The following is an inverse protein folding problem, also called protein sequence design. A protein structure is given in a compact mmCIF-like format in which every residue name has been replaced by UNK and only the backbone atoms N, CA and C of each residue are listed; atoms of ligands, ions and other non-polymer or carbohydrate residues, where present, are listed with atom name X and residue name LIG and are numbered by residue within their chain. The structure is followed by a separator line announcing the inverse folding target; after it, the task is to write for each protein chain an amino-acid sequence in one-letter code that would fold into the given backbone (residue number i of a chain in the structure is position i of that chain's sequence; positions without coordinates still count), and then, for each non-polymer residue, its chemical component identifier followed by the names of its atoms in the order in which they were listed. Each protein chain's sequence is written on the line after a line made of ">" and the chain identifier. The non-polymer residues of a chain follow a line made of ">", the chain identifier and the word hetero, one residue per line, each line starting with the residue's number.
data_IF_966915008709
#
_entry.id   IF_966915008709
#
_cell.length_a   1.000
_cell.length_b   1.000
_cell.length_c   1.000
_cell.angle_alpha   90.00
_cell.angle_beta   90.00
_cell.angle_gamma   90.00
#
_symmetry.space_group_name_H-M   'P 1'
#
loop_
_entity.id
_entity.type
_entity.pdbx_description
1 polymer ?
#
# COMPACT_ATOMS: atom_id res chain seq x y z
N UNK A 1 -23.36 27.27 3.01
CA UNK A 1 -23.48 25.88 2.39
C UNK A 1 -22.28 25.33 1.76
N UNK A 2 -21.30 24.67 2.33
CA UNK A 2 -19.66 24.49 1.67
C UNK A 2 -20.49 23.22 0.33
N UNK A 3 -20.15 23.56 -0.73
CA UNK A 3 -20.14 23.03 -1.92
C UNK A 3 -19.20 22.00 -1.48
N UNK A 4 -20.25 20.42 -1.10
CA UNK A 4 -19.51 19.23 -1.23
C UNK A 4 -18.43 18.67 -2.24
N UNK A 5 -17.41 19.11 -2.23
CA UNK A 5 -16.59 18.43 -3.25
C UNK A 5 -17.02 17.22 -3.94
N UNK A 6 -17.38 16.92 -5.57
CA UNK A 6 -17.45 15.79 -6.27
C UNK A 6 -16.45 14.87 -6.25
N UNK A 7 -16.62 13.68 -5.69
CA UNK A 7 -15.99 12.80 -5.88
C UNK A 7 -15.59 12.27 -7.19
N UNK A 8 -14.69 11.35 -7.45
CA UNK A 8 -14.15 10.85 -9.13
C UNK A 8 -15.30 10.25 -9.69
N UNK A 9 -15.92 9.08 -9.03
CA UNK A 9 -16.72 8.64 -8.90
C UNK A 9 -17.62 9.96 -9.68
N UNK A 10 -18.53 10.82 -8.80
CA UNK A 10 -19.34 11.77 -9.31
C UNK A 10 -19.82 12.26 -11.00
N UNK A 11 -17.97 12.80 -10.85
CA UNK A 11 -17.60 13.57 -12.26
C UNK A 11 -17.41 12.35 -13.22
N UNK A 12 -17.51 11.25 -12.90
CA UNK A 12 -17.52 10.33 -14.30
C UNK A 12 -18.96 9.87 -14.76
N UNK A 13 -19.88 10.04 -13.40
CA UNK A 13 -21.30 9.80 -13.77
C UNK A 13 -21.69 11.03 -14.63
N UNK A 14 -21.61 12.25 -14.03
CA UNK A 14 -21.98 13.16 -14.74
C UNK A 14 -21.62 13.19 -16.73
N UNK A 15 -20.37 13.07 -16.52
CA UNK A 15 -19.74 12.79 -18.11
C UNK A 15 -20.58 12.07 -18.90
N UNK A 16 -20.48 10.34 -18.04
CA UNK A 16 -20.87 9.79 -19.10
C UNK A 16 -22.94 10.20 -19.24
N UNK A 17 -23.57 10.62 -18.39
CA UNK A 17 -24.73 11.26 -18.86
C UNK A 17 -24.99 12.19 -19.78
N UNK A 18 -23.82 13.35 -19.33
CA UNK A 18 -23.49 14.11 -21.20
C UNK A 18 -22.99 13.05 -22.06
N UNK A 19 -23.01 12.44 -22.45
CA UNK A 19 -22.42 11.62 -23.32
C UNK A 19 -23.58 10.41 -23.83
N UNK A 20 -24.88 10.46 -23.18
CA UNK A 20 -26.02 10.43 -23.48
C UNK A 20 -26.06 8.39 -23.09
N UNK A 21 -25.13 8.00 -21.94
CA UNK A 21 -24.74 6.99 -21.65
C UNK A 21 -25.29 6.62 -20.44
N UNK A 22 -26.27 5.82 -19.70
CA UNK A 22 -27.07 5.28 -18.43
C UNK A 22 -25.62 4.95 -17.41
N UNK A 23 -24.91 6.01 -16.45
CA UNK A 23 -24.07 5.02 -15.32
C UNK A 23 -24.83 4.77 -14.38
N UNK A 24 -24.74 3.07 -14.19
CA UNK A 24 -25.46 2.02 -13.29
C UNK A 24 -24.44 1.82 -12.32
N UNK A 25 -24.80 2.24 -11.04
CA UNK A 25 -23.88 2.26 -9.54
C UNK A 25 -24.11 0.35 -9.82
N UNK A 26 -22.94 -0.10 -9.86
CA UNK A 26 -22.99 -1.58 -9.12
C UNK A 26 -21.93 -1.77 -8.35
N UNK A 27 -21.93 -2.60 -6.94
CA UNK A 27 -21.04 -3.00 -6.06
C UNK A 27 -20.17 -4.09 -6.62
N UNK A 28 -19.19 -4.35 -6.79
CA UNK A 28 -18.01 -5.29 -6.95
C UNK A 28 -18.46 -6.79 -8.04
N UNK A 29 -17.94 -6.68 -8.84
CA UNK A 29 -18.05 -7.75 -9.91
C UNK A 29 -17.39 -8.95 -8.90
N UNK A 30 -18.20 -9.87 -9.71
CA UNK A 30 -18.41 -11.52 -9.37
C UNK A 30 -17.02 -12.02 -9.93
N UNK A 31 -15.67 -11.49 -9.48
CA UNK A 31 -14.61 -12.08 -10.27
C UNK A 31 -14.40 -13.59 -10.58
N UNK A 32 -14.87 -14.45 -10.08
CA UNK A 32 -14.64 -15.80 -10.78
C UNK A 32 -15.47 -16.35 -12.13
N UNK A 33 -16.41 -15.01 -12.58
CA UNK A 33 -17.08 -15.74 -13.36
C UNK A 33 -17.15 -14.75 -14.91
N UNK A 34 -16.34 -14.01 -15.38
CA UNK A 34 -16.70 -13.33 -16.83
C UNK A 34 -15.63 -13.29 -17.37
N UNK A 35 -15.24 -13.39 -18.82
CA UNK A 35 -13.76 -12.98 -19.70
C UNK A 35 -14.27 -11.76 -20.05
N UNK A 36 -13.49 -10.84 -19.53
CA UNK A 36 -12.99 -9.17 -19.29
C UNK A 36 -11.92 -9.47 -20.09
N UNK A 37 -11.85 -7.79 -20.55
CA UNK A 37 -10.69 -7.39 -21.59
C UNK A 37 -10.82 -5.88 -21.35
N UNK A 38 -9.29 -5.92 -20.72
CA UNK A 38 -8.55 -4.34 -20.08
C UNK A 38 -8.59 -3.35 -21.19
N UNK A 39 -9.12 -2.44 -21.52
CA UNK A 39 -9.19 -0.83 -22.25
C UNK A 39 -8.06 -0.40 -22.12
N UNK A 40 -7.19 -0.28 -23.17
CA UNK A 40 -5.53 0.67 -22.91
C UNK A 40 -6.00 1.59 -23.69
N UNK A 41 -6.82 2.26 -23.56
CA UNK A 41 -7.02 3.94 -23.85
C UNK A 41 -7.86 4.64 -22.77
N UNK A 42 -8.00 6.13 -23.34
CA UNK A 42 -8.37 6.90 -22.05
C UNK A 42 -10.14 6.69 -22.10
N UNK A 43 -10.80 7.61 -20.80
CA UNK A 43 -11.92 7.23 -20.58
C UNK A 43 -13.13 7.94 -21.77
N UNK A 44 -12.13 8.85 -22.97
CA UNK A 44 -13.00 9.59 -24.11
C UNK A 44 -12.98 8.49 -25.25
N UNK A 45 -11.82 7.60 -25.38
CA UNK A 45 -11.79 6.35 -26.60
C UNK A 45 -12.78 5.25 -25.97
N UNK A 46 -12.58 5.14 -24.87
CA UNK A 46 -13.50 3.99 -24.04
C UNK A 46 -14.83 4.27 -24.22
N UNK A 47 -15.55 5.72 -24.15
CA UNK A 47 -16.75 5.67 -24.49
C UNK A 47 -17.46 5.64 -25.75
N UNK A 48 -16.23 5.94 -26.83
CA UNK A 48 -16.55 6.34 -27.91
C UNK A 48 -16.66 4.41 -28.71
N UNK A 49 -15.85 3.41 -27.91
CA UNK A 49 -15.59 2.37 -27.75
C UNK A 49 -16.97 1.43 -27.46
N UNK A 50 -16.99 1.87 -26.34
CA UNK A 50 -18.81 1.50 -25.45
C UNK A 50 -19.96 1.94 -26.58
N UNK A 51 -20.09 3.14 -27.43
CA UNK A 51 -20.79 3.24 -28.05
C UNK A 51 -20.76 2.95 -28.98
N UNK A 52 -19.61 2.25 -29.60
CA UNK A 52 -19.88 1.33 -31.27
C UNK A 52 -20.18 -0.35 -30.59
N UNK A 53 -19.82 -0.52 -29.83
CA UNK A 53 -20.48 -1.86 -29.03
C UNK A 53 -21.73 -1.64 -28.73
N UNK A 54 -22.65 -0.51 -28.97
CA UNK A 54 -24.18 -0.19 -28.60
C UNK A 54 -24.23 0.05 -27.26
N UNK A 55 -23.40 0.29 -26.48
CA UNK A 55 -23.39 -0.22 -24.97
C UNK A 55 -24.27 1.36 -24.96
N UNK A 56 -25.92 1.08 -24.02
CA UNK A 56 -26.78 1.99 -23.12
C UNK A 56 -26.50 2.49 -21.93
N UNK A 57 -25.78 1.48 -21.33
CA UNK A 57 -25.35 1.34 -20.07
C UNK A 57 -23.85 1.16 -19.96
N UNK A 58 -23.56 1.76 -18.82
CA UNK A 58 -21.93 1.54 -18.16
C UNK A 58 -22.09 1.28 -16.73
N UNK A 59 -21.51 0.15 -15.87
CA UNK A 59 -21.64 -0.21 -14.74
C UNK A 59 -20.59 0.66 -14.40
N UNK A 60 -20.75 1.25 -13.47
CA UNK A 60 -19.73 2.21 -12.36
C UNK A 60 -19.65 1.36 -11.05
N UNK A 61 -18.89 1.40 -10.63
CA UNK A 61 -18.01 0.33 -9.68
C UNK A 61 -17.28 1.93 -9.22
N UNK A 62 -17.53 2.03 -8.00
CA UNK A 62 -16.56 3.20 -7.10
C UNK A 62 -14.98 2.40 -6.56
N UNK A 63 -14.11 2.71 -6.66
CA UNK A 63 -12.94 2.70 -6.02
C UNK A 63 -12.82 3.61 -4.72
N UNK A 64 -12.09 2.63 -3.78
CA UNK A 64 -11.94 3.73 -2.08
C UNK A 64 -10.19 3.14 -2.06
N UNK A 65 -9.57 3.98 -2.11
CA UNK A 65 -8.28 3.92 -1.40
C UNK A 65 -8.40 3.18 0.00
N UNK A 66 -7.62 2.22 -0.47
CA UNK A 66 -7.47 0.88 1.14
C UNK A 66 -6.75 1.07 2.11
N UNK A 67 -6.41 0.47 3.01
CA UNK A 67 -5.41 0.98 4.16
C UNK A 67 -4.02 -0.49 3.36
N UNK A 68 -4.78 -1.81 3.44
CA UNK A 68 -3.84 -2.36 3.08
C UNK A 68 -2.70 -1.93 1.78
N UNK A 69 -3.32 -0.65 1.01
CA UNK A 69 -2.43 -0.48 -0.17
C UNK A 69 -1.59 0.27 -0.02
N UNK A 70 -0.62 0.54 1.40
CA UNK A 70 -0.06 0.96 2.34
C UNK A 70 1.39 0.15 2.44
N UNK A 71 0.87 -1.08 2.52
CA UNK A 71 1.68 -2.50 3.16
C UNK A 71 2.46 -3.13 1.93
N UNK A 72 3.63 -3.53 1.73
CA UNK A 72 4.08 -4.12 0.79
C UNK A 72 3.72 -5.87 0.52
N UNK A 73 3.17 -6.11 -0.50
CA UNK A 73 2.66 -7.66 -0.69
C UNK A 73 3.50 -7.45 -2.28
N UNK A 74 3.75 -9.29 -2.25
CA UNK A 74 4.68 -10.16 -3.45
C UNK A 74 3.68 -10.56 -4.04
N UNK A 75 2.65 -10.48 -3.85
CA UNK A 75 1.74 -11.17 -4.63
C UNK A 75 1.77 -13.06 -4.26
N UNK A 76 2.63 -13.39 -3.48
CA UNK A 76 2.47 -14.67 -3.30
C UNK A 76 1.83 -15.15 -2.25
N UNK A 77 0.82 -16.32 -2.13
CA UNK A 77 0.22 -16.54 -0.98
C UNK A 77 1.24 -17.78 -0.37
N UNK A 78 0.48 -17.50 0.68
CA UNK A 78 1.67 -18.67 1.51
C UNK A 78 1.48 -20.11 1.21
N UNK A 79 0.76 -20.64 0.82
CA UNK A 79 0.54 -21.98 -0.20
C UNK A 79 1.76 -22.44 -1.06
N UNK A 80 1.67 -20.79 -1.88
CA UNK A 80 2.57 -21.24 -3.01
C UNK A 80 4.10 -21.03 -2.19
N UNK A 81 4.10 -20.13 -1.17
CA UNK A 81 5.48 -20.05 -1.11
C UNK A 81 5.89 -21.18 -0.41
N UNK A 82 5.02 -21.62 0.57
CA UNK A 82 5.18 -23.46 0.95
C UNK A 82 5.56 -24.40 -0.32
N UNK A 83 4.96 -23.97 -1.09
CA UNK A 83 5.54 -25.04 -2.08
C UNK A 83 6.79 -24.99 -2.39
N UNK A 84 7.39 -23.73 -2.97
CA UNK A 84 8.13 -23.10 -3.88
C UNK A 84 9.66 -23.49 -2.89
N UNK A 85 9.58 -22.84 -1.41
CA UNK A 85 10.48 -22.99 -0.68
C UNK A 85 10.58 -24.03 0.41
N UNK A 86 9.31 -24.34 1.18
CA UNK A 86 8.89 -25.15 2.14
C UNK A 86 9.30 -26.48 1.96
N UNK A 87 10.11 -26.76 1.04
CA UNK A 87 10.92 -28.13 1.16
C UNK A 87 12.18 -28.36 1.43
N UNK A 88 12.19 -27.92 3.10
CA UNK A 88 13.62 -27.99 3.74
C UNK A 88 13.50 -29.48 4.37
N UNK A 89 12.32 -30.39 4.48
CA UNK A 89 12.52 -32.10 4.25
C UNK A 89 13.74 -32.40 3.75
N UNK A 90 13.69 -32.00 2.52
CA UNK A 90 14.65 -33.13 1.45
C UNK A 90 16.17 -33.29 2.10
N UNK A 91 16.43 -32.71 3.00
CA UNK A 91 18.13 -32.90 3.40
C UNK A 91 18.05 -33.25 5.02
N UNK A 92 17.21 -34.46 5.66
CA UNK A 92 17.18 -34.85 6.34
C UNK A 92 17.33 -36.40 6.69
N UNK A 93 18.86 -36.50 6.01
CA UNK A 93 19.57 -38.05 6.64
C UNK A 93 19.42 -39.24 5.36
N UNK A 94 18.26 -38.93 4.96
CA UNK A 94 17.65 -40.46 4.58
C UNK A 94 17.00 -40.09 2.98
N UNK A 95 17.58 -39.31 2.12
CA UNK A 95 16.63 -39.04 0.88
C UNK A 95 16.88 -40.48 -0.60
N UNK A 96 15.47 -41.53 -0.54
CA UNK A 96 15.76 -41.83 -1.65
C UNK A 96 15.03 -41.41 -2.90
N UNK A 97 15.40 -40.29 -3.21
CA UNK A 97 15.12 -39.54 -4.00
C UNK A 97 16.34 -39.75 -5.31
N UNK A 98 16.38 -40.56 -6.42
CA UNK A 98 17.46 -41.20 -7.28
C UNK A 98 17.92 -39.75 -8.13
N UNK A 99 17.86 -38.67 -6.86
CA UNK A 99 18.42 -37.33 -8.01
C UNK A 99 20.09 -37.24 -7.01
N UNK A 100 20.12 -37.67 -5.88
CA UNK A 100 21.22 -37.42 -4.88
C UNK A 100 23.41 -37.89 -5.25
N UNK A 101 23.04 -38.75 -6.31
CA UNK A 101 24.09 -39.26 -6.52
C UNK A 101 25.11 -38.32 -7.58
N UNK A 102 26.02 -37.51 -6.52
CA UNK A 102 27.08 -36.66 -7.16
C UNK A 102 27.60 -35.47 -6.40
N UNK A 103 27.42 -35.23 -5.34
CA UNK A 103 28.12 -34.11 -4.75
C UNK A 103 28.76 -34.63 -3.58
N UNK A 104 29.91 -34.65 -3.95
CA UNK A 104 31.33 -34.93 -3.02
C UNK A 104 31.42 -33.45 -2.47
N UNK A 105 31.42 -33.84 -1.30
CA UNK A 105 31.68 -32.87 -0.20
C UNK A 105 32.98 -32.97 -0.15
N UNK A 106 33.05 -31.06 -0.76
CA UNK A 106 34.44 -30.47 -0.98
C UNK A 106 34.67 -30.12 0.73
N UNK A 107 35.27 -30.26 1.71
CA UNK A 107 35.35 -29.89 2.91
C UNK A 107 36.23 -28.69 2.71
N UNK A 108 35.61 -27.27 2.69
CA UNK A 108 35.16 -26.15 3.40
C UNK A 108 36.09 -25.98 4.50
N UNK A 109 37.36 -25.39 4.73
CA UNK A 109 38.05 -25.17 5.66
C UNK A 109 37.32 -24.35 6.68
N UNK A 110 37.07 -24.03 7.70
CA UNK A 110 37.11 -23.31 9.09
C UNK A 110 37.49 -22.08 8.48
N UNK A 111 37.21 -21.07 8.22
CA UNK A 111 37.37 -19.80 8.33
C UNK A 111 36.37 -19.10 8.90
N UNK A 112 37.04 -18.96 10.82
CA UNK A 112 35.55 -18.11 11.42
C UNK A 112 35.93 -17.01 11.61
N UNK A 113 35.45 -15.95 9.99
CA UNK A 113 35.01 -14.74 10.31
C UNK A 113 34.30 -14.65 9.29
N UNK A 114 33.14 -14.92 9.62
CA UNK A 114 31.72 -14.35 8.50
C UNK A 114 30.48 -14.26 9.58
N UNK A 115 29.75 -13.24 9.94
CA UNK A 115 28.47 -13.27 10.91
C UNK A 115 27.62 -13.72 8.95
N UNK A 116 26.98 -14.78 9.84
CA UNK A 116 26.07 -14.70 8.55
C UNK A 116 25.49 -14.06 7.53
N UNK A 117 25.35 -13.21 6.60
CA UNK A 117 24.63 -11.99 6.23
C UNK A 117 22.98 -13.45 6.03
N UNK A 118 22.09 -12.69 6.61
CA UNK A 118 20.84 -13.35 6.66
C UNK A 118 20.33 -12.54 5.43
N UNK A 119 20.20 -12.69 4.45
CA UNK A 119 19.94 -12.63 3.39
C UNK A 119 18.06 -12.39 3.01
N UNK A 120 17.54 -11.54 2.99
CA UNK A 120 15.85 -11.80 2.70
C UNK A 120 15.40 -11.72 1.31
N UNK A 121 14.32 -12.47 1.36
CA UNK A 121 13.70 -12.70 0.05
C UNK A 121 12.38 -11.69 0.57
N UNK A 122 12.32 -10.88 -1.09
CA UNK A 122 10.39 -9.42 -1.18
C UNK A 122 9.67 -10.51 -0.52
N UNK A 123 9.61 -11.70 -0.39
CA UNK A 123 8.48 -12.80 0.74
C UNK A 123 8.73 -12.12 2.22
N UNK A 124 9.65 -12.21 2.91
CA UNK A 124 10.10 -12.12 3.88
C UNK A 124 9.66 -10.96 4.68
N UNK A 125 9.42 -9.27 3.42
CA UNK A 125 9.06 -8.00 3.69
C UNK A 125 7.34 -7.70 3.62
N UNK A 126 6.93 -8.89 3.15
CA UNK A 126 4.98 -9.09 3.27
C UNK A 126 4.51 -8.15 4.39
N UNK A 127 3.34 -7.18 4.65
CA UNK A 127 3.09 -6.34 5.33
C UNK A 127 4.49 -5.77 5.16
N UNK A 128 5.22 -5.60 5.02
CA UNK A 128 5.82 -3.92 5.04
C UNK A 128 5.38 -2.70 4.98
N UNK A 129 5.12 -1.98 5.95
CA UNK A 129 4.65 -0.29 5.87
C UNK A 129 6.02 0.59 4.76
N UNK A 130 4.96 0.38 3.69
CA UNK A 130 6.29 1.42 2.74
C UNK A 130 6.13 2.80 2.92
N UNK A 131 5.36 3.13 3.42
CA UNK A 131 5.40 4.86 4.16
C UNK A 131 6.99 4.89 4.98
N UNK A 132 7.72 3.66 5.10
CA UNK A 132 9.14 3.78 5.93
C UNK A 132 10.03 3.84 4.85
N UNK A 133 9.61 3.33 3.78
CA UNK A 133 10.55 3.41 2.41
C UNK A 133 10.40 5.10 1.68
N UNK A 134 9.07 5.06 1.71
CA UNK A 134 8.47 6.58 0.62
C UNK A 134 7.86 7.68 1.96
N UNK A 135 8.44 7.94 3.19
CA UNK A 135 7.66 8.88 3.93
C UNK A 135 6.30 9.88 3.53
N UNK A 136 6.89 10.53 2.25
CA UNK A 136 5.73 11.24 1.21
C UNK A 136 4.09 10.56 1.17
N UNK A 137 4.59 9.15 1.39
CA UNK A 137 2.85 8.76 0.99
C UNK A 137 2.55 8.69 2.50
N UNK A 138 3.03 9.49 3.98
CA UNK A 138 1.74 9.27 4.94
C UNK A 138 0.99 10.72 4.62
N UNK A 139 0.89 11.78 3.67
CA UNK A 139 0.03 12.52 3.55
C UNK A 139 -1.24 11.90 2.74
N UNK A 140 -1.53 10.71 2.48
CA UNK A 140 -2.17 10.07 1.75
C UNK A 140 -3.06 9.55 2.75
N UNK A 141 -2.60 9.06 3.95
CA UNK A 141 -3.08 8.42 5.26
C UNK A 141 -4.44 8.94 5.52
N UNK A 142 -4.92 9.88 5.80
CA UNK A 142 -6.08 10.46 5.78
C UNK A 142 -6.98 10.79 4.47
N UNK A 143 -6.79 10.27 3.63
CA UNK A 143 -7.43 9.51 2.02
C UNK A 143 -7.87 8.27 2.53
N UNK A 144 -8.11 7.33 2.71
CA UNK A 144 -8.28 6.20 3.68
C UNK A 144 -9.80 6.50 3.66
N UNK A 145 -10.19 5.54 2.58
CA UNK A 145 -11.63 5.30 2.71
C UNK A 145 -12.33 6.53 1.63
N UNK A 146 -11.60 7.58 1.03
CA UNK A 146 -11.44 8.53 -0.20
C UNK A 146 -12.19 7.65 -1.29
N UNK A 147 -13.01 8.15 -1.93
CA UNK A 147 -13.18 7.10 -3.94
C UNK A 147 -11.52 8.17 -4.40
N UNK A 148 -10.74 6.78 -4.86
CA UNK A 148 -9.49 7.20 -5.28
C UNK A 148 -9.72 6.91 -6.89
N UNK A 149 -11.00 6.34 -7.68
CA UNK A 149 -11.51 5.98 -8.98
C UNK A 149 -12.74 5.50 -9.19
N UNK A 150 -12.70 5.41 -10.32
CA UNK A 150 -14.03 4.26 -11.04
C UNK A 150 -13.79 3.25 -11.87
N UNK A 151 -13.74 1.76 -11.98
CA UNK A 151 -14.04 0.82 -12.58
C UNK A 151 -15.16 0.85 -13.81
N UNK A 152 -15.05 1.37 -14.61
CA UNK A 152 -16.40 1.47 -15.50
C UNK A 152 -16.39 -0.29 -16.64
N UNK A 153 -17.80 -0.89 -16.62
CA UNK A 153 -17.71 -2.00 -17.14
C UNK A 153 -18.50 -1.84 -18.55
N UNK A 154 -18.46 -1.85 -19.80
CA UNK A 154 -19.75 -2.31 -20.61
C UNK A 154 -20.07 -3.43 -20.18
N UNK A 155 -21.55 -3.68 -20.08
CA UNK A 155 -22.08 -5.38 -20.05
C UNK A 155 -21.96 -5.94 -21.36
N UNK A 156 -21.39 -7.40 -21.63
CA UNK A 156 -21.56 -7.70 -23.01
C UNK A 156 -21.02 -9.06 -22.46
N UNK A 157 -21.09 -10.15 -23.73
CA UNK A 157 -20.41 -11.65 -23.82
C UNK A 157 -18.75 -11.46 -23.29
N UNK A 158 -18.30 -10.44 -23.44
CA UNK A 158 -17.11 -9.97 -23.13
C UNK A 158 -17.23 -8.48 -22.65
N UNK A 159 -17.07 -8.93 -21.27
CA UNK A 159 -17.05 -7.32 -20.19
C UNK A 159 -15.95 -6.41 -21.17
N UNK A 160 -16.21 -5.40 -21.48
CA UNK A 160 -14.76 -4.17 -21.61
C UNK A 160 -14.59 -3.53 -20.40
N UNK A 161 -13.67 -3.36 -19.82
CA UNK A 161 -13.64 -2.37 -18.58
C UNK A 161 -12.36 -1.25 -19.08
N UNK A 162 -12.39 -0.19 -17.88
CA UNK A 162 -11.68 0.82 -17.84
C UNK A 162 -11.52 1.32 -16.77
N UNK A 163 -10.37 1.50 -16.08
CA UNK A 163 -10.19 2.14 -14.71
C UNK A 163 -9.90 3.62 -14.97
N UNK A 164 -10.26 4.25 -14.16
CA UNK A 164 -9.99 5.94 -14.44
C UNK A 164 -9.64 6.44 -12.83
N UNK A 165 -8.77 6.99 -12.87
CA UNK A 165 -8.45 7.01 -10.77
C UNK A 165 -8.78 9.04 -11.31
N UNK A 166 -8.55 9.16 -9.58
CA UNK A 166 -8.09 10.70 -9.40
C UNK A 166 -6.49 10.95 -9.45
N UNK A 167 -6.45 12.26 -10.12
CA UNK A 167 -4.94 12.79 -10.52
C UNK A 167 -3.90 12.78 -8.91
N UNK A 168 -4.63 12.20 -7.91
CA UNK A 168 -3.73 12.33 -6.49
C UNK A 168 -3.30 10.77 -5.90
N UNK A 169 -4.05 9.18 -6.94
CA UNK A 169 -4.45 8.46 -6.62
C UNK A 169 -2.83 7.79 -7.53
N UNK A 170 -3.15 8.39 -8.50
CA UNK A 170 -1.71 8.48 -10.01
C UNK A 170 -0.10 8.77 -8.86
N UNK A 171 -0.40 9.77 -8.04
CA UNK A 171 0.90 10.40 -7.49
C UNK A 171 0.75 9.20 -6.27
N UNK A 172 0.08 8.42 -5.81
CA UNK A 172 0.21 7.76 -4.72
C UNK A 172 0.73 6.59 -5.00
N UNK A 173 0.53 5.49 -6.34
CA UNK A 173 0.30 4.88 -7.05
C UNK A 173 1.90 4.99 -7.22
N UNK A 174 2.47 5.81 -7.91
CA UNK A 174 3.83 6.11 -8.42
C UNK A 174 4.97 5.87 -7.19
N UNK A 175 4.50 6.02 -5.98
CA UNK A 175 5.13 5.52 -4.17
C UNK A 175 5.25 4.52 -3.91
N UNK A 176 4.06 3.88 -4.49
CA UNK A 176 3.90 2.22 -3.83
C UNK A 176 4.97 1.36 -4.96
N UNK A 177 4.68 1.58 -6.31
CA UNK A 177 5.42 0.96 -6.97
C UNK A 177 6.71 1.07 -6.76
N UNK A 178 7.46 2.42 -6.52
CA UNK A 178 9.07 2.76 -6.60
C UNK A 178 9.10 2.25 -5.51
N UNK A 179 8.25 1.91 -3.94
CA UNK A 179 8.76 2.03 -2.97
C UNK A 179 8.62 -0.08 -2.73
N UNK A 180 7.87 -0.88 -3.73
CA UNK A 180 7.87 -2.45 -4.20
C UNK A 180 9.19 -2.45 -4.94
N UNK A 181 9.08 -1.75 -6.01
CA UNK A 181 10.41 -2.00 -6.85
C UNK A 181 11.97 -1.97 -5.99
N UNK A 182 12.20 -1.15 -5.15
CA UNK A 182 13.11 -1.36 -4.25
C UNK A 182 13.23 -2.09 -3.28
N UNK A 183 11.91 -2.97 -2.59
CA UNK A 183 11.96 -4.15 -2.41
C UNK A 183 12.58 -5.34 -3.11
N UNK A 184 12.09 -5.34 -3.98
CA UNK A 184 11.98 -6.32 -5.21
C UNK A 184 13.95 -6.67 -6.27
N UNK A 185 14.34 -5.16 -5.66
CA UNK A 185 15.59 -4.94 -6.16
C UNK A 185 16.61 -5.52 -5.20
N UNK A 186 16.68 -4.83 -4.60
CA UNK A 186 17.49 -5.57 -2.75
C UNK A 186 16.86 -4.93 -1.50
N UNK A 187 15.89 -6.22 -1.29
CA UNK A 187 14.96 -6.44 -0.03
C UNK A 187 15.34 -6.32 1.40
N UNK A 188 17.26 -6.75 1.00
CA UNK A 188 18.11 -6.30 2.81
C UNK A 188 18.86 -4.87 2.74
N UNK A 189 18.54 -4.57 2.10
CA UNK A 189 18.95 -2.94 1.89
C UNK A 189 17.61 -2.40 2.14
N UNK A 190 16.59 -2.95 0.85
CA UNK A 190 15.31 -1.77 1.57
C UNK A 190 15.08 -1.94 3.14
N UNK A 191 14.70 -2.86 3.42
CA UNK A 191 14.64 -3.32 4.91
C UNK A 191 15.97 -2.52 6.00
N UNK A 192 16.98 -2.36 5.58
CA UNK A 192 17.74 -1.24 6.55
C UNK A 192 17.46 0.44 6.14
N UNK A 193 16.89 0.37 5.09
CA UNK A 193 16.30 2.01 4.99
C UNK A 193 15.43 2.12 5.89
N UNK A 194 14.46 1.17 5.69
CA UNK A 194 12.57 1.29 6.39
C UNK A 194 13.38 1.24 8.44
N UNK A 195 14.59 0.65 8.43
CA UNK A 195 14.48 0.30 9.85
C UNK A 195 15.24 2.10 10.37
N UNK A 196 16.47 2.56 10.08
CA UNK A 196 16.72 3.50 9.46
C UNK A 196 15.94 4.86 9.65
N UNK A 197 15.26 4.70 9.03
CA UNK A 197 14.26 5.88 8.88
C UNK A 197 12.97 6.11 10.25
N UNK A 198 12.55 4.96 10.33
CA UNK A 198 11.77 4.90 11.95
C UNK A 198 13.06 5.31 12.89
N UNK A 199 14.16 4.81 13.27
CA UNK A 199 14.82 5.32 14.58
C UNK A 199 15.02 6.50 14.29
N UNK A 200 15.39 7.10 13.22
CA UNK A 200 15.22 8.69 12.64
C UNK A 200 14.40 9.04 13.21
N UNK A 201 12.76 9.02 12.78
CA UNK A 201 11.86 9.56 13.72
C UNK A 201 11.46 9.27 14.97
N UNK A 202 11.29 8.14 15.63
CA UNK A 202 11.57 7.94 17.23
C UNK A 202 12.45 8.85 17.78
N UNK A 203 14.05 8.89 17.11
CA UNK A 203 14.52 9.89 17.41
C UNK A 203 14.05 11.56 17.84
N UNK A 204 13.59 12.15 16.62
CA UNK A 204 13.02 13.23 16.33
C UNK A 204 11.37 13.20 17.11
N UNK A 205 11.08 12.33 17.79
CA UNK A 205 9.57 12.51 18.44
C UNK A 205 10.40 12.55 20.13
N UNK A 206 11.18 11.96 20.42
CA UNK A 206 11.71 11.96 21.54
C UNK A 206 12.02 13.09 22.03
N UNK A 207 12.78 14.21 21.11
CA UNK A 207 13.35 15.17 21.18
C UNK A 207 12.39 16.17 21.25
N UNK A 208 11.21 16.30 20.74
CA UNK A 208 10.00 16.90 20.54
C UNK A 208 8.97 17.33 21.44
N UNK A 209 8.93 15.79 22.54
CA UNK A 209 8.63 15.36 23.48
C UNK A 209 9.19 16.35 24.55
N UNK A 210 10.83 16.10 24.91
CA UNK A 210 11.25 16.75 25.74
C UNK A 210 12.02 18.09 25.52
N UNK A 211 11.45 18.99 24.33
CA UNK A 211 11.16 20.13 24.23
C UNK A 211 10.02 20.96 24.44
N UNK A 212 9.09 20.11 24.45
CA UNK A 212 7.32 20.33 25.00
C UNK A 212 7.53 20.44 26.70
N UNK A 213 7.86 19.42 27.44
CA UNK A 213 8.29 19.18 28.68
C UNK A 213 8.99 20.57 29.16
N UNK A 214 9.88 21.19 28.73
CA UNK A 214 11.08 22.33 28.97
C UNK A 214 9.96 23.19 29.07
N UNK A 215 8.98 23.70 28.55
CA UNK A 215 8.27 24.88 28.46
C UNK A 215 7.35 25.09 29.64
N UNK A 216 7.05 24.43 30.49
CA UNK A 216 6.50 24.52 31.70
C UNK A 216 7.25 25.21 32.72
N UNK A 217 8.23 26.34 32.68
CA UNK A 217 9.09 26.93 33.65
C UNK A 217 7.68 27.58 34.64
N UNK A 218 7.66 27.24 35.56
CA UNK A 218 6.98 27.73 36.53
C UNK A 218 6.85 29.19 36.81
N UNK A 219 6.06 29.84 36.78
CA UNK A 219 5.84 31.66 37.28
C UNK A 219 5.70 30.90 38.73
N UNK A 220 6.66 31.91 39.86
CA UNK A 220 6.88 31.92 41.05
C UNK A 220 5.49 32.09 41.98
N UNK A 221 4.49 31.75 42.93
CA UNK A 221 3.56 32.70 43.19
C UNK A 221 3.82 34.06 43.66
N UNK A 222 3.10 34.63 43.58
CA UNK A 222 2.84 35.46 44.27
C UNK A 222 2.52 35.50 46.11
N UNK A 223 3.32 36.06 46.63
CA UNK A 223 3.42 35.92 47.95
C UNK A 223 2.48 36.59 48.77
N UNK A 224 1.22 35.80 49.17
CA UNK A 224 -0.19 37.12 49.95
C UNK A 224 0.51 36.99 51.24
N UNK A 225 0.61 38.06 51.81
CA UNK A 225 0.93 38.68 52.88
C UNK A 225 -0.29 38.81 54.42
N UNK A 226 0.11 38.10 54.76
CA UNK A 226 -1.19 37.75 56.02
C UNK A 226 -1.30 38.47 56.62
N UNK A 227 -2.52 38.95 56.98
CA UNK A 227 -3.25 40.02 57.64
C UNK A 227 -3.17 39.13 59.32
N UNK A 228 -2.38 39.72 60.79
CA UNK A 228 -2.71 39.61 61.86
C UNK A 228 -3.16 40.72 62.67
N UNK A 229 -3.97 40.85 62.86
CA UNK A 229 -4.94 41.50 64.24
C UNK A 229 -4.14 40.74 65.31
N UNK A 230 -4.20 41.59 66.05
CA UNK A 230 -3.71 41.30 67.69
C UNK A 230 -4.55 42.86 68.57
N UNK A 231 -5.52 42.24 69.62
CA UNK A 231 -5.92 43.34 70.32
C UNK A 231 -5.57 43.25 71.23
N UNK A 232 -5.00 44.50 72.43
CA UNK A 232 -5.55 44.80 73.51
C UNK A 232 -6.09 46.20 73.90
#
# INVERSE_FOLDING_TARGET
>A
MAKTQKSISDEICDYLKKQKLSPIPVQTLNEDMETTRYFGGDLKEFIAAAKTLGAKGIFVETLYLEEDEFYYDSGMDDEEYMALYGNEECCNGDCKCGKCEGKKSKKAKDDDSDVDAVYFEPEDLDGLDLTLLKPQMAKYLDRVGEACGARLTVPGVDHLEVEIFADWYDDFAELVDEASEAIEIDPTDALKQAQAIFEAEEAELAKAEDKSVKKIAVHPPKSSSKKASKKK
#
